data_IF_845146208701
#
_entry.id   IF_845146208701
#
_cell.length_a   1.000
_cell.length_b   1.000
_cell.length_c   1.000
_cell.angle_alpha   90.00
_cell.angle_beta   90.00
_cell.angle_gamma   90.00
#
_symmetry.space_group_name_H-M   'P 1'
#
loop_
_entity.id
_entity.type
_entity.pdbx_description
1 polymer ?
#
# COMPACT_ATOMS: atom_id res chain seq x y z
N UNK A 1 -5.49 18.89 -15.44
CA UNK A 1 -4.29 18.15 -15.38
C UNK A 1 -4.47 16.69 -15.00
N UNK A 2 -4.83 15.56 -16.11
CA UNK A 2 -5.59 13.95 -15.47
C UNK A 2 -4.10 13.32 -15.84
N UNK A 3 -2.92 13.53 -14.73
CA UNK A 3 -1.85 12.80 -14.55
C UNK A 3 -2.51 11.61 -14.90
N UNK A 4 -2.77 10.49 -15.81
CA UNK A 4 -2.78 8.85 -15.68
C UNK A 4 -1.33 8.76 -14.96
N UNK A 5 -1.96 8.01 -13.99
CA UNK A 5 -0.92 7.73 -13.00
C UNK A 5 -0.04 6.56 -13.68
N UNK A 6 0.83 6.32 -14.02
CA UNK A 6 1.27 5.44 -15.07
C UNK A 6 1.78 4.12 -13.39
N UNK A 7 0.55 3.60 -13.03
CA UNK A 7 1.09 2.29 -12.15
C UNK A 7 1.23 0.91 -12.91
N UNK A 8 2.46 0.10 -13.00
CA UNK A 8 2.46 -1.17 -13.52
C UNK A 8 1.74 -2.22 -12.46
N UNK A 9 1.66 -3.69 -12.78
CA UNK A 9 0.75 -3.95 -11.81
C UNK A 9 1.87 -5.34 -11.59
N UNK A 10 2.15 -5.73 -10.09
CA UNK A 10 2.84 -6.14 -10.01
C UNK A 10 2.44 -7.10 -9.10
N UNK A 11 2.61 -8.53 -9.73
CA UNK A 11 2.15 -9.75 -8.83
C UNK A 11 2.28 -10.10 -7.57
N UNK A 12 1.10 -9.83 -6.22
CA UNK A 12 1.69 -10.02 -5.08
C UNK A 12 1.06 -12.15 -4.71
N UNK A 13 1.60 -12.26 -4.00
CA UNK A 13 1.46 -14.00 -3.40
C UNK A 13 0.05 -13.50 -2.59
N UNK A 14 -0.58 -14.55 -2.83
CA UNK A 14 -2.17 -14.69 -1.60
C UNK A 14 -1.24 -14.16 0.03
N UNK A 15 -0.72 -14.15 0.32
CA UNK A 15 -0.07 -14.28 1.62
C UNK A 15 0.44 -12.66 1.98
N UNK A 16 0.80 -11.88 1.08
CA UNK A 16 1.00 -10.61 1.20
C UNK A 16 -0.29 -9.67 0.80
N UNK A 17 -0.95 -10.43 0.16
CA UNK A 17 -2.15 -9.68 0.02
C UNK A 17 -3.18 -9.96 1.21
N UNK A 18 -3.30 -11.17 2.24
CA UNK A 18 -3.71 -11.18 3.22
C UNK A 18 -3.30 -10.11 4.10
N UNK A 19 -1.41 -10.03 4.22
CA UNK A 19 -1.31 -8.88 5.17
C UNK A 19 -1.33 -7.75 4.79
N UNK A 20 -1.74 -7.28 3.69
CA UNK A 20 -2.09 -5.66 3.29
C UNK A 20 -3.61 -5.78 3.58
N UNK A 21 -4.71 -7.23 4.03
CA UNK A 21 -5.66 -6.82 4.53
C UNK A 21 -6.06 -6.60 6.03
N UNK A 22 -4.88 -6.92 6.53
CA UNK A 22 -4.78 -6.88 7.84
C UNK A 22 -4.43 -5.20 8.38
N UNK A 23 -3.98 -4.98 7.52
CA UNK A 23 -3.52 -3.32 7.88
C UNK A 23 -4.27 -2.58 7.87
N UNK A 24 -5.08 -2.91 6.24
CA UNK A 24 -6.25 -2.19 5.94
C UNK A 24 -7.45 -2.33 7.56
N UNK A 25 -7.85 -3.21 7.69
CA UNK A 25 -8.47 -3.81 9.10
C UNK A 25 -8.38 -3.02 10.40
N UNK A 26 -7.08 -2.79 10.57
CA UNK A 26 -6.44 -2.44 11.31
C UNK A 26 -6.35 -0.40 11.29
N UNK A 27 -5.99 0.17 10.19
CA UNK A 27 -6.01 1.65 9.67
C UNK A 27 -7.94 1.44 9.91
N UNK A 28 -8.85 1.10 9.27
CA UNK A 28 -9.73 1.12 9.75
C UNK A 28 -10.17 1.42 11.36
N UNK A 29 -9.79 0.48 11.96
CA UNK A 29 -9.99 0.44 13.16
C UNK A 29 -8.89 1.65 14.16
N UNK A 30 -8.47 2.31 13.29
CA UNK A 30 -7.74 3.42 13.81
C UNK A 30 -8.33 5.15 13.47
N UNK A 31 -8.84 4.69 12.46
CA UNK A 31 -10.03 6.20 11.98
C UNK A 31 -10.88 6.36 13.02
N UNK A 32 -10.91 7.46 13.44
CA UNK A 32 -11.81 7.99 13.75
C UNK A 32 -12.77 8.81 13.12
N UNK A 33 -12.71 8.89 11.60
CA UNK A 33 -13.52 9.02 10.47
C UNK A 33 -13.86 7.97 9.94
N UNK A 34 -13.62 6.87 10.25
CA UNK A 34 -14.17 5.33 9.58
C UNK A 34 -13.07 5.15 8.19
N UNK A 35 -12.30 5.98 7.65
CA UNK A 35 -11.15 6.28 6.53
C UNK A 35 -11.01 5.24 6.51
N UNK A 36 -11.20 4.31 4.95
CA UNK A 36 -10.44 3.44 5.06
C UNK A 36 -9.69 3.39 3.88
N UNK A 37 -8.23 3.02 3.78
CA UNK A 37 -7.63 3.20 2.63
C UNK A 37 -8.00 2.00 2.10
N UNK A 38 -7.69 2.08 0.39
CA UNK A 38 -7.88 1.07 -0.52
C UNK A 38 -6.39 -0.04 -0.20
N UNK A 39 -6.74 -0.87 -0.55
CA UNK A 39 -5.48 -2.28 -0.84
C UNK A 39 -4.06 -1.66 -1.64
N UNK A 40 -4.37 -1.06 -2.64
CA UNK A 40 -3.50 -0.45 -3.61
C UNK A 40 -3.10 1.04 -3.04
N UNK A 41 -3.57 1.50 -2.84
CA UNK A 41 -2.72 2.55 -1.40
C UNK A 41 -2.05 2.34 -0.56
N UNK A 42 -2.36 1.17 0.23
CA UNK A 42 -1.30 0.55 1.60
C UNK A 42 -0.59 0.24 0.65
N UNK A 43 -0.35 -0.89 -0.45
CA UNK A 43 0.63 -1.50 -1.30
C UNK A 43 1.34 -0.06 -1.79
N UNK A 44 0.97 0.68 -2.40
CA UNK A 44 2.25 1.59 -2.72
C UNK A 44 2.85 2.46 -1.92
N UNK A 45 2.17 2.88 -0.67
CA UNK A 45 3.02 3.35 0.63
C UNK A 45 4.21 2.77 1.39
N UNK A 46 3.74 1.34 1.63
CA UNK A 46 4.75 0.31 1.74
C UNK A 46 5.48 0.22 0.83
N UNK A 47 5.63 0.02 -0.64
CA UNK A 47 6.88 0.17 -1.19
C UNK A 47 7.68 1.22 -1.58
N UNK A 48 7.05 2.50 -1.28
CA UNK A 48 7.61 3.59 -1.55
C UNK A 48 7.91 3.55 0.14
N UNK A 49 7.65 3.42 0.99
CA UNK A 49 8.38 3.34 2.23
C UNK A 49 9.73 2.41 2.29
N UNK A 50 9.45 0.99 1.35
CA UNK A 50 10.94 0.21 1.63
C UNK A 50 11.98 1.03 1.13
N UNK A 51 11.38 1.52 -0.54
CA UNK A 51 12.39 1.77 -1.41
C UNK A 51 13.21 3.82 -1.36
N UNK A 52 12.18 3.82 -0.52
CA UNK A 52 12.71 5.04 0.44
C UNK A 52 14.14 4.64 1.35
N UNK A 53 13.78 3.55 2.21
CA UNK A 53 14.74 3.05 3.29
C UNK A 53 16.22 2.15 2.39
N UNK A 54 15.80 2.02 1.27
CA UNK A 54 16.83 1.09 0.59
C UNK A 54 17.11 1.88 -0.73
N UNK A 55 17.49 3.20 -0.73
CA UNK A 55 17.91 4.31 -1.90
C UNK A 55 19.10 4.14 -1.99
N UNK A 56 20.16 3.38 -1.41
CA UNK A 56 21.47 2.80 -1.59
C UNK A 56 21.60 1.42 -1.64
N UNK A 57 20.79 0.43 -1.79
CA UNK A 57 21.04 -1.21 -1.80
C UNK A 57 20.59 -1.84 -2.71
N UNK A 58 20.03 -1.63 -3.53
CA UNK A 58 19.76 -2.70 -4.66
C UNK A 58 20.05 -2.07 -5.99
#
# INVERSE_FOLDING_TARGET
>A
MNKKQNSQVVLLTRGQVEALQRIQEEERKRSEFGIQPSIHEIARKLVDKALSYHGGAF
#
